data_IF_887570384409
#
_entry.id   IF_887570384409
#
_cell.length_a   1.000
_cell.length_b   1.000
_cell.length_c   1.000
_cell.angle_alpha   90.00
_cell.angle_beta   90.00
_cell.angle_gamma   90.00
#
_symmetry.space_group_name_H-M   'P 1'
#
loop_
_entity.id
_entity.type
_entity.pdbx_description
1 polymer ?
#
# COMPACT_ATOMS: atom_id res chain seq x y z
N UNK A 1 5.63 -15.92 -14.96
CA UNK A 1 4.79 -15.68 -13.95
C UNK A 1 3.78 -16.99 -13.49
N UNK A 2 3.80 -17.83 -12.11
CA UNK A 2 2.77 -18.59 -12.31
C UNK A 2 1.06 -17.69 -11.73
N UNK A 3 0.06 -18.68 -12.69
CA UNK A 3 -0.78 -18.11 -13.15
C UNK A 3 -2.00 -17.94 -11.92
N UNK A 4 -1.48 -17.30 -10.81
CA UNK A 4 -2.54 -16.59 -9.40
C UNK A 4 -3.71 -16.52 -10.12
N UNK A 5 -4.83 -16.84 -10.89
CA UNK A 5 -6.18 -16.13 -11.26
C UNK A 5 -6.44 -14.92 -11.48
N UNK A 6 -5.97 -14.92 -12.73
CA UNK A 6 -6.82 -13.88 -13.39
C UNK A 6 -6.70 -12.36 -13.55
N UNK A 7 -6.57 -11.47 -12.44
CA UNK A 7 -5.77 -10.60 -12.27
C UNK A 7 -4.59 -9.81 -12.31
N UNK A 8 -4.40 -8.52 -12.43
CA UNK A 8 -3.58 -7.59 -12.29
C UNK A 8 -3.22 -7.07 -10.67
N UNK A 9 -2.13 -7.31 -9.94
CA UNK A 9 -1.72 -6.89 -8.56
C UNK A 9 -0.83 -6.03 -8.56
N UNK A 10 -1.21 -4.72 -8.09
CA UNK A 10 -0.11 -3.41 -8.03
C UNK A 10 0.56 -3.86 -6.73
N UNK A 11 -0.34 -4.22 -5.41
CA UNK A 11 -0.13 -4.83 -4.51
C UNK A 11 -0.43 -6.07 -4.11
N UNK A 12 0.43 -6.82 -3.02
CA UNK A 12 -0.35 -7.89 -2.46
C UNK A 12 0.63 -7.87 -0.89
N UNK A 13 -0.26 -7.31 0.03
CA UNK A 13 0.56 -7.63 1.59
C UNK A 13 -0.62 -8.35 2.21
N UNK A 14 -0.24 -9.44 2.80
CA UNK A 14 -0.54 -10.64 3.19
C UNK A 14 -0.05 -11.17 4.78
N UNK A 15 -1.01 -11.44 5.54
CA UNK A 15 -0.35 -12.06 6.61
C UNK A 15 -1.13 -12.47 7.77
N UNK A 16 -0.98 -11.98 9.14
CA UNK A 16 -1.84 -12.06 10.30
C UNK A 16 -1.89 -10.93 11.47
N UNK A 17 -3.20 -10.74 11.94
CA UNK A 17 -3.42 -9.56 12.42
C UNK A 17 -4.51 -9.78 13.58
N UNK A 18 -4.11 -9.48 14.66
CA UNK A 18 -4.91 -9.76 16.56
C UNK A 18 -5.90 -8.67 16.36
N UNK A 19 -7.59 -9.54 16.41
CA UNK A 19 -8.30 -9.03 16.57
C UNK A 19 -9.21 -9.09 17.89
N UNK A 20 -8.92 -8.62 18.41
CA UNK A 20 -9.36 -8.82 20.03
C UNK A 20 -8.26 -10.44 20.52
N UNK A 21 -8.97 -11.41 21.17
CA UNK A 21 -8.47 -12.74 21.27
C UNK A 21 -8.15 -13.45 20.12
N UNK A 22 -8.05 -13.20 19.02
CA UNK A 22 -7.93 -13.95 18.04
C UNK A 22 -7.10 -13.61 17.47
N UNK A 23 -6.19 -14.78 16.47
CA UNK A 23 -5.45 -14.17 15.37
C UNK A 23 -6.32 -14.33 13.88
N UNK A 24 -6.25 -13.63 13.32
CA UNK A 24 -7.02 -13.91 11.88
C UNK A 24 -5.89 -13.12 10.71
N UNK A 25 -6.25 -13.99 9.77
CA UNK A 25 -5.48 -13.76 8.60
C UNK A 25 -5.36 -12.46 8.18
N UNK A 26 -4.82 -12.01 7.00
CA UNK A 26 -5.36 -10.65 6.15
C UNK A 26 -5.19 -10.89 4.93
N UNK A 27 -5.51 -10.46 3.57
CA UNK A 27 -5.04 -10.07 2.56
C UNK A 27 -5.50 -9.02 1.91
N UNK A 28 -4.79 -8.11 1.56
CA UNK A 28 -4.97 -7.02 1.00
C UNK A 28 -4.11 -6.57 -0.35
N UNK A 29 -4.89 -6.99 -1.70
CA UNK A 29 -4.23 -6.79 -2.96
C UNK A 29 -4.81 -5.55 -3.39
N UNK A 30 -4.15 -4.73 -4.10
CA UNK A 30 -4.80 -3.75 -5.20
C UNK A 30 -4.20 -3.94 -6.85
N UNK A 31 -5.77 -4.07 -7.17
CA UNK A 31 -6.20 -4.76 -8.60
C UNK A 31 -6.77 -3.53 -9.45
N UNK A 32 -6.96 -3.30 -10.30
CA UNK A 32 -8.06 -2.59 -11.18
C UNK A 32 -6.95 -1.03 -11.31
N UNK A 33 -7.65 -0.61 -12.98
CA UNK A 33 -6.90 0.52 -13.06
C UNK A 33 -7.11 1.87 -12.43
N UNK A 34 -8.54 1.34 -11.81
CA UNK A 34 -9.30 2.72 -11.00
C UNK A 34 -8.65 2.38 -9.95
N UNK A 35 -7.78 1.96 -9.13
CA UNK A 35 -6.85 1.50 -8.09
C UNK A 35 -5.35 1.70 -8.04
N UNK A 36 -4.88 2.18 -9.27
CA UNK A 36 -3.16 2.78 -9.68
C UNK A 36 -2.94 3.86 -8.66
N UNK A 37 -2.05 2.99 -7.83
CA UNK A 37 -1.22 4.08 -6.92
C UNK A 37 -0.21 4.92 -7.50
N UNK A 38 -0.84 6.51 -7.50
CA UNK A 38 -0.12 7.42 -7.36
C UNK A 38 1.00 8.13 -6.60
N UNK A 39 2.34 8.53 -6.84
CA UNK A 39 3.21 8.36 -5.36
C UNK A 39 3.76 9.77 -6.06
N UNK A 40 3.43 10.81 -5.39
CA UNK A 40 4.57 11.58 -5.82
C UNK A 40 5.04 12.72 -4.11
N UNK A 41 6.60 12.21 -4.55
CA UNK A 41 7.35 13.34 -3.31
C UNK A 41 8.27 14.07 -3.85
N UNK A 42 7.80 15.60 -3.48
CA UNK A 42 8.37 16.75 -3.53
C UNK A 42 9.69 16.62 -3.16
N UNK A 43 10.79 16.82 -3.71
CA UNK A 43 12.24 16.70 -3.16
C UNK A 43 13.19 18.12 -4.02
N UNK A 44 13.93 18.79 -3.03
CA UNK A 44 14.84 19.83 -3.82
C UNK A 44 16.09 18.91 -3.99
N UNK A 45 16.78 19.12 -5.17
CA UNK A 45 18.62 17.99 -5.04
C UNK A 45 19.26 20.00 -5.49
N UNK A 46 20.61 19.64 -4.55
CA UNK A 46 21.78 20.19 -5.38
C UNK A 46 22.67 19.18 -6.32
N UNK A 47 22.70 19.29 -7.75
CA UNK A 47 23.56 18.89 -8.53
C UNK A 47 25.02 18.85 -8.14
N UNK A 48 25.60 17.69 -7.96
CA UNK A 48 27.31 18.17 -7.43
C UNK A 48 27.63 17.20 -8.92
N UNK A 49 28.89 17.36 -9.25
CA UNK A 49 30.30 16.82 -9.93
C UNK A 49 30.42 15.34 -9.48
N UNK A 50 29.63 14.76 -8.57
CA UNK A 50 30.14 13.58 -8.43
C UNK A 50 28.79 12.84 -8.34
N UNK A 51 28.60 11.37 -8.31
CA UNK A 51 27.30 10.57 -8.39
C UNK A 51 26.94 11.03 -7.07
N UNK A 52 25.78 10.72 -7.05
CA UNK A 52 24.73 10.70 -5.41
C UNK A 52 23.77 10.29 -5.41
N UNK A 53 23.44 9.23 -4.58
CA UNK A 53 22.51 8.31 -4.45
C UNK A 53 21.35 8.84 -3.75
N UNK A 54 19.75 8.38 -4.06
CA UNK A 54 18.78 9.29 -3.78
C UNK A 54 17.81 8.16 -2.93
N UNK A 55 18.22 8.12 -1.39
CA UNK A 55 17.55 6.88 -1.34
C UNK A 55 15.90 6.79 -0.46
N UNK A 56 14.77 6.50 -1.49
CA UNK A 56 13.82 6.37 -0.93
C UNK A 56 13.60 5.52 -0.25
N UNK A 57 12.26 5.86 0.64
CA UNK A 57 12.15 4.56 1.68
C UNK A 57 10.49 5.25 1.59
N UNK A 58 10.20 3.03 2.18
CA UNK A 58 8.75 2.78 1.92
C UNK A 58 8.00 2.63 3.28
N UNK A 59 7.53 3.39 3.88
CA UNK A 59 6.62 2.97 5.43
C UNK A 59 5.64 2.09 4.99
N UNK A 60 6.17 0.99 5.46
CA UNK A 60 5.07 -0.24 4.85
C UNK A 60 3.63 0.21 5.78
N UNK A 61 3.60 0.72 7.01
CA UNK A 61 2.02 1.06 7.90
C UNK A 61 1.57 2.36 7.36
N UNK A 62 1.91 3.00 6.38
CA UNK A 62 1.15 4.46 5.81
C UNK A 62 -0.12 3.97 4.94
N UNK A 63 0.22 2.13 4.46
CA UNK A 63 -0.57 1.82 3.82
C UNK A 63 -2.28 1.43 4.62
N UNK A 64 -1.79 1.81 6.07
CA UNK A 64 -3.05 1.30 6.65
C UNK A 64 -3.66 2.41 7.46
N UNK A 65 -2.39 4.12 7.63
CA UNK A 65 -3.27 5.19 8.25
C UNK A 65 -3.47 6.38 7.62
N UNK A 66 -3.18 6.52 6.40
CA UNK A 66 -2.80 8.45 6.20
C UNK A 66 -3.13 7.85 4.78
N UNK A 67 -3.93 8.99 3.83
CA UNK A 67 -5.05 9.48 4.76
C UNK A 67 -6.19 9.06 5.63
N UNK A 68 -6.74 7.59 5.30
CA UNK A 68 -7.28 6.75 5.79
C UNK A 68 -6.46 6.03 6.31
N UNK A 69 -7.38 5.58 8.27
CA UNK A 69 -7.08 4.54 9.01
C UNK A 69 -8.04 3.29 8.42
N UNK A 70 -7.30 2.12 8.18
CA UNK A 70 -7.97 0.91 7.27
C UNK A 70 -7.61 -0.11 8.48
N UNK A 71 -8.90 -0.11 9.04
CA UNK A 71 -9.16 -1.06 10.14
C UNK A 71 -9.83 -2.67 9.87
N UNK A 72 -9.05 -3.44 9.65
CA UNK A 72 -9.41 -5.14 9.33
C UNK A 72 -10.62 -5.33 9.74
N UNK A 73 -11.21 -4.62 11.12
CA UNK A 73 -12.08 -5.57 11.59
C UNK A 73 -13.58 -4.28 11.30
N UNK A 74 -13.03 -3.34 10.53
CA UNK A 74 -14.37 -2.83 9.87
C UNK A 74 -14.09 -2.89 8.27
N UNK A 75 -13.19 -2.24 8.20
CA UNK A 75 -12.98 -2.43 5.91
C UNK A 75 -13.08 -3.61 5.91
N UNK A 76 -12.36 -4.54 6.42
CA UNK A 76 -12.76 -6.36 6.46
C UNK A 76 -11.03 -6.26 6.43
N UNK A 77 -10.87 -7.98 6.15
CA UNK A 77 -9.50 -8.52 5.85
C UNK A 77 -9.31 -9.21 4.67
N UNK A 78 -10.14 -8.81 3.81
CA UNK A 78 -9.70 -9.13 2.00
C UNK A 78 -10.16 -8.42 1.31
N UNK A 79 -9.04 -7.69 0.38
CA UNK A 79 -9.76 -6.38 -0.15
C UNK A 79 -10.14 -6.31 -1.89
N UNK A 80 -10.23 -7.70 -2.91
CA UNK A 80 -10.15 -7.84 -3.93
C UNK A 80 -11.48 -7.93 -4.06
N UNK A 81 -12.30 -8.19 -3.32
CA UNK A 81 -13.95 -8.41 -3.44
C UNK A 81 -14.73 -7.12 -3.04
N UNK A 82 -13.80 -6.01 -2.24
CA UNK A 82 -14.57 -5.43 -1.57
C UNK A 82 -13.88 -3.68 -2.09
N UNK A 83 -14.94 -3.24 -3.05
CA UNK A 83 -14.36 -1.57 -3.50
C UNK A 83 -14.06 -0.06 -2.65
N UNK A 84 -14.65 -0.47 -1.51
CA UNK A 84 -14.43 0.74 -0.95
C UNK A 84 -12.87 0.39 0.22
N UNK A 85 -12.91 -0.68 0.44
CA UNK A 85 -11.53 -1.20 0.80
C UNK A 85 -10.29 -1.14 -0.30
N UNK A 86 -10.05 -1.57 -1.26
CA UNK A 86 -9.43 -1.52 -1.98
C UNK A 86 -9.15 0.67 -2.68
N UNK A 87 -9.95 1.21 -2.59
CA UNK A 87 -9.91 2.77 -2.39
C UNK A 87 -9.43 2.83 -1.63
N UNK A 88 -9.96 2.49 -0.40
CA UNK A 88 -9.02 3.05 0.84
C UNK A 88 -7.26 3.42 0.82
N UNK A 89 -7.66 1.52 1.28
CA UNK A 89 -5.99 1.47 0.48
C UNK A 89 -5.09 2.22 -0.40
N UNK A 90 -5.52 2.52 -1.73
CA UNK A 90 -4.87 2.84 -2.80
C UNK A 90 -4.83 4.55 -2.69
N UNK A 91 -5.88 4.98 -1.87
CA UNK A 91 -5.60 6.34 -1.43
C UNK A 91 -4.48 6.73 -0.59
N UNK A 92 -3.91 5.73 0.37
CA UNK A 92 -3.22 5.51 1.04
C UNK A 92 -1.65 5.32 0.27
N UNK A 93 -1.87 4.78 -0.44
CA UNK A 93 -0.50 4.38 -1.22
C UNK A 93 0.38 5.51 -1.57
N UNK A 94 -0.84 6.51 -1.72
CA UNK A 94 0.16 8.23 -1.96
C UNK A 94 1.23 8.55 -1.49
N UNK A 95 0.96 8.41 0.18
CA UNK A 95 2.19 8.64 1.25
C UNK A 95 2.88 7.78 1.48
N UNK A 96 3.40 6.60 1.01
CA UNK A 96 3.86 5.44 1.47
C UNK A 96 5.44 6.26 1.69
N UNK A 97 6.05 6.44 0.64
CA UNK A 97 6.95 6.67 0.08
C UNK A 97 7.57 7.94 0.58
N UNK A 98 8.93 8.28 1.25
CA UNK A 98 10.08 9.29 1.98
C UNK A 98 11.43 9.27 0.93
N UNK A 99 11.53 10.82 1.13
CA UNK A 99 13.74 10.58 0.30
C UNK A 99 14.02 11.27 1.46
N UNK A 100 15.15 9.70 1.89
CA UNK A 100 15.88 10.48 2.86
C UNK A 100 17.44 10.94 2.55
#
# INVERSE_FOLDING_TARGET
PEQMGGGYHFLKLEGRFQADNKVLGYAIHLGNNENLVNCKVLHSFDVKLKYQEVNMEMNLNEWYRNPNVYDFNKDGNYSMSLMPAMKKISENGATVFTIR
#
